data_IF_946745005836
#
_entry.id   IF_946745005836
#
_cell.length_a   1.000
_cell.length_b   1.000
_cell.length_c   1.000
_cell.angle_alpha   90.00
_cell.angle_beta   90.00
_cell.angle_gamma   90.00
#
_symmetry.space_group_name_H-M   'P 1'
#
loop_
_entity.id
_entity.type
_entity.pdbx_description
1 polymer ?
#
# COMPACT_ATOMS: atom_id res chain seq x y z
N UNK A 1 -22.04 -5.46 0.34
CA UNK A 1 -20.82 -5.23 0.32
C UNK A 1 -20.84 -3.44 -0.14
N UNK A 2 -20.39 -2.89 0.85
CA UNK A 2 -19.71 -1.68 0.90
C UNK A 2 -18.75 -1.27 -0.07
N UNK A 3 -19.16 -0.53 -1.32
CA UNK A 3 -18.04 -0.05 -2.15
C UNK A 3 -16.80 0.92 -1.10
N UNK A 4 -15.89 -0.03 -1.73
CA UNK A 4 -14.46 0.82 -1.33
C UNK A 4 -14.63 2.10 -1.62
N UNK A 5 -14.14 3.48 -0.82
CA UNK A 5 -13.72 4.95 -1.43
C UNK A 5 -12.27 5.09 -0.88
N UNK A 6 -11.90 6.12 -1.93
CA UNK A 6 -10.64 6.40 -1.16
C UNK A 6 -11.36 7.70 -0.11
N UNK A 7 -12.06 7.63 0.54
CA UNK A 7 -12.85 8.26 1.91
C UNK A 7 -12.03 7.80 2.98
N UNK A 8 -11.53 6.56 2.55
CA UNK A 8 -10.35 5.58 3.97
C UNK A 8 -9.46 6.12 4.24
N UNK A 9 -9.50 6.24 5.26
CA UNK A 9 -7.66 6.99 6.07
C UNK A 9 -6.77 5.33 5.71
N UNK A 10 -6.98 4.46 6.12
CA UNK A 10 -6.61 3.35 6.05
C UNK A 10 -5.87 3.23 4.17
N UNK A 11 -6.57 3.65 3.07
CA UNK A 11 -6.50 3.05 1.94
C UNK A 11 -5.46 4.45 1.46
N UNK A 12 -6.14 5.33 1.90
CA UNK A 12 -5.36 6.91 1.47
C UNK A 12 -3.94 6.89 1.62
N UNK A 13 -4.01 5.77 3.32
CA UNK A 13 -1.99 5.94 3.44
C UNK A 13 -1.05 4.67 2.98
N UNK A 14 -2.09 4.05 2.83
CA UNK A 14 -1.67 2.63 1.42
C UNK A 14 -1.22 2.99 0.43
N UNK A 15 -2.19 3.83 -0.03
CA UNK A 15 -2.02 4.32 -1.51
C UNK A 15 -0.89 5.07 -1.85
N UNK A 16 -0.64 6.07 -0.78
CA UNK A 16 0.08 7.26 -0.58
C UNK A 16 1.66 6.30 -0.32
N UNK A 17 1.80 5.55 0.38
CA UNK A 17 2.93 4.81 0.45
C UNK A 17 3.37 3.64 -0.89
N UNK A 18 2.43 3.10 -1.76
CA UNK A 18 2.73 2.60 -2.53
C UNK A 18 3.02 3.07 -4.09
N UNK A 19 2.59 4.79 -3.72
CA UNK A 19 2.57 5.44 -5.20
C UNK A 19 3.84 5.74 -5.64
N UNK A 20 4.92 5.94 -4.95
CA UNK A 20 6.58 5.27 -4.88
C UNK A 20 6.89 4.30 -6.09
N UNK A 21 6.11 3.36 -6.77
CA UNK A 21 5.89 2.37 -7.51
C UNK A 21 7.27 1.66 -7.15
N UNK A 22 7.96 1.71 -5.78
CA UNK A 22 8.46 0.33 -5.59
C UNK A 22 8.39 -0.69 -4.67
N UNK A 23 8.91 -1.78 -4.69
CA UNK A 23 8.53 -2.88 -3.37
C UNK A 23 8.52 -2.50 -2.05
N UNK A 24 7.27 -2.55 -1.61
CA UNK A 24 7.47 -2.52 -0.08
C UNK A 24 6.98 -4.43 0.69
N UNK A 25 7.77 -4.41 1.45
CA UNK A 25 7.47 -5.48 2.59
C UNK A 25 6.25 -5.56 3.28
N UNK A 26 5.17 -6.02 3.79
CA UNK A 26 4.28 -6.39 4.96
C UNK A 26 4.54 -5.47 5.75
N UNK A 27 6.08 -6.12 6.31
CA UNK A 27 6.39 -4.97 7.68
C UNK A 27 6.69 -3.68 7.14
N UNK A 28 7.00 -3.29 6.27
CA UNK A 28 7.62 -1.59 5.82
C UNK A 28 5.97 -0.99 5.79
N UNK A 29 4.77 -1.81 5.13
CA UNK A 29 3.54 -0.81 5.17
C UNK A 29 2.76 -1.15 6.35
N UNK A 30 2.64 -1.97 7.58
CA UNK A 30 2.36 -2.04 8.50
C UNK A 30 3.12 -1.03 9.45
N UNK A 31 4.52 -0.92 8.83
CA UNK A 31 5.43 0.14 10.06
C UNK A 31 5.05 1.91 9.81
N UNK A 32 4.91 2.05 8.43
CA UNK A 32 5.20 3.14 7.47
C UNK A 32 3.42 3.71 7.74
N UNK A 33 2.70 2.62 6.96
CA UNK A 33 0.81 3.36 6.53
C UNK A 33 0.13 2.69 8.14
N UNK A 34 0.72 2.11 9.11
CA UNK A 34 0.02 1.90 10.43
C UNK A 34 -1.42 0.95 10.08
N UNK A 35 -1.20 -0.27 9.55
CA UNK A 35 -2.24 -0.96 8.97
C UNK A 35 -1.59 -2.32 9.18
N UNK A 36 -2.78 -3.15 9.92
CA UNK A 36 -2.52 -4.82 9.91
C UNK A 36 -3.33 -5.37 8.93
N UNK A 37 -4.39 -4.85 8.43
CA UNK A 37 -5.13 -5.41 7.52
C UNK A 37 -4.67 -5.14 5.65
N UNK A 38 -3.48 -5.54 5.83
CA UNK A 38 -2.81 -5.03 4.09
C UNK A 38 -3.35 -5.41 3.20
N UNK A 39 -3.58 -7.30 3.32
CA UNK A 39 -4.47 -7.74 2.21
C UNK A 39 -5.62 -7.24 1.50
N UNK A 40 -6.69 -6.59 2.90
CA UNK A 40 -8.11 -6.10 2.15
C UNK A 40 -7.90 -4.44 2.40
N UNK A 41 -6.66 -4.32 2.48
CA UNK A 41 -6.13 -2.77 1.94
C UNK A 41 -5.89 -2.71 0.15
N UNK A 42 -5.09 -3.81 0.29
CA UNK A 42 -4.42 -3.94 -1.71
C UNK A 42 -6.26 -4.51 -2.35
N UNK A 43 -6.78 -5.49 -1.81
CA UNK A 43 -7.97 -6.03 -2.34
C UNK A 43 -8.87 -4.55 -2.64
N UNK A 44 -9.14 -3.66 -1.83
CA UNK A 44 -9.76 -2.49 -1.77
C UNK A 44 -9.51 -1.81 -2.87
N UNK A 45 -8.20 -1.16 -3.02
CA UNK A 45 -7.15 -0.69 -4.00
C UNK A 45 -7.62 -0.91 -4.99
N UNK A 46 -7.40 -2.54 -5.24
CA UNK A 46 -7.43 -3.07 -6.43
C UNK A 46 -8.67 -2.55 -7.62
N UNK A 47 -10.12 -2.85 -6.21
CA UNK A 47 -11.43 -2.94 -6.99
C UNK A 47 -11.75 -1.49 -7.38
N UNK A 48 -10.45 -0.68 -6.31
CA UNK A 48 -10.55 1.52 -6.71
C UNK A 48 -9.57 1.50 -8.72
N UNK A 49 -9.13 0.24 -9.16
CA UNK A 49 -8.37 0.38 -10.24
C UNK A 49 -7.06 0.12 -9.80
N UNK A 50 -6.59 0.23 -9.04
CA UNK A 50 -5.36 0.23 -8.88
C UNK A 50 -4.33 -1.13 -9.07
N UNK A 51 -3.32 -1.12 -9.87
CA UNK A 51 -2.62 -2.24 -10.14
C UNK A 51 -1.42 -2.82 -9.33
N UNK A 52 -1.88 -3.48 -8.54
CA UNK A 52 -0.86 -3.85 -7.37
C UNK A 52 -0.36 -5.46 -7.63
N UNK A 53 1.32 -5.71 -7.72
CA UNK A 53 1.62 -6.74 -7.92
C UNK A 53 2.26 -7.55 -6.10
N UNK A 54 1.68 -8.47 -5.86
CA UNK A 54 1.98 -9.50 -4.62
C UNK A 54 3.09 -10.54 -4.94
N UNK A 55 4.35 -10.20 -4.51
CA UNK A 55 5.55 -11.08 -4.75
C UNK A 55 5.77 -11.82 -3.19
N UNK A 56 5.91 -13.23 -3.38
CA UNK A 56 6.84 -13.92 -1.96
C UNK A 56 8.23 -14.11 -2.65
N UNK A 57 9.13 -13.57 -1.97
CA UNK A 57 10.67 -13.76 -1.92
C UNK A 57 10.78 -14.51 -0.90
N UNK A 58 12.28 -15.59 -0.98
CA UNK A 58 12.56 -15.92 0.35
C UNK A 58 14.24 -15.56 0.59
N UNK A 59 14.30 -14.57 1.64
CA UNK A 59 15.39 -13.95 2.15
C UNK A 59 15.68 -14.48 3.39
N UNK A 60 16.87 -14.65 3.80
CA UNK A 60 17.10 -15.42 5.35
C UNK A 60 16.35 -16.59 5.66
N UNK A 61 16.07 -17.17 5.17
CA UNK A 61 15.20 -18.53 5.09
C UNK A 61 14.22 -18.24 5.91
N UNK A 62 13.56 -16.95 5.58
CA UNK A 62 11.80 -16.57 5.74
C UNK A 62 10.97 -15.92 4.42
N UNK A 63 10.05 -16.38 4.26
CA UNK A 63 9.11 -15.61 3.03
C UNK A 63 8.69 -14.91 3.52
N UNK A 64 9.02 -13.24 2.82
CA UNK A 64 8.30 -11.97 2.71
C UNK A 64 7.73 -11.78 1.53
N UNK A 65 6.50 -11.14 1.71
CA UNK A 65 6.02 -10.81 0.62
C UNK A 65 5.89 -9.32 0.31
N UNK A 66 6.24 -9.04 -1.01
CA UNK A 66 6.46 -7.25 -1.28
C UNK A 66 5.16 -7.42 -1.87
N UNK A 67 4.85 -5.92 -2.21
CA UNK A 67 3.56 -5.19 -2.89
C UNK A 67 4.44 -3.73 -3.67
N UNK A 68 4.03 -3.98 -4.46
CA UNK A 68 4.29 -3.40 -5.63
C UNK A 68 3.01 -2.59 -6.55
N UNK A 69 3.08 -1.19 -6.30
CA UNK A 69 1.56 -0.40 -7.21
C UNK A 69 2.39 -0.32 -8.56
N UNK A 70 1.94 -0.75 -9.50
CA UNK A 70 2.52 -0.46 -10.93
C UNK A 70 1.58 0.46 -11.40
N UNK A 71 0.26 0.71 -10.94
CA UNK A 71 -0.62 1.94 -11.72
C UNK A 71 -1.67 2.02 -10.56
N UNK A 72 -1.66 3.49 -10.18
CA UNK A 72 -2.96 4.06 -9.06
C UNK A 72 -4.28 3.80 -9.59
N UNK A 73 -5.20 3.98 -8.27
CA UNK A 73 -6.18 3.48 -8.45
C UNK A 73 -6.71 4.85 -9.23
N UNK A 74 -7.88 4.50 -10.35
CA UNK A 74 -8.74 5.67 -11.03
C UNK A 74 -8.83 6.70 -10.79
N UNK A 75 -9.63 6.76 -8.95
CA UNK A 75 -9.99 7.51 -8.10
C UNK A 75 -8.62 8.28 -7.29
N UNK A 76 -7.55 8.63 -7.36
CA UNK A 76 -6.77 8.82 -6.86
C UNK A 76 -6.34 10.36 -7.10
N UNK A 77 -6.43 11.24 -5.68
CA UNK A 77 -5.87 11.99 -6.00
C UNK A 77 -4.70 12.70 -6.46
N UNK A 78 -4.68 13.53 -7.36
CA UNK A 78 -2.82 13.74 -7.42
C UNK A 78 -2.41 14.43 -6.11
N UNK A 79 -1.48 13.85 -5.40
CA UNK A 79 -1.56 13.84 -4.19
C UNK A 79 0.83 14.65 -4.37
N UNK A 80 0.10 16.10 -4.07
CA UNK A 80 1.03 16.96 -4.11
C UNK A 80 1.54 17.08 -2.24
N UNK A 81 1.58 16.38 -1.88
CA UNK A 81 2.29 15.79 -0.32
C UNK A 81 2.99 15.26 0.28
N UNK A 82 4.55 15.61 0.29
CA UNK A 82 5.32 14.75 0.99
C UNK A 82 5.00 14.12 2.06
N UNK A 83 5.01 13.04 2.09
CA UNK A 83 4.81 12.30 3.58
C UNK A 83 6.15 12.29 4.35
N UNK A 84 6.32 13.30 5.56
CA UNK A 84 7.07 12.71 6.16
C UNK A 84 6.80 11.87 7.18
N UNK A 85 7.32 10.82 6.51
CA UNK A 85 7.69 9.24 7.46
C UNK A 85 8.54 10.34 8.49
N UNK A 86 8.64 10.43 9.94
CA UNK A 86 9.58 10.63 10.62
C UNK A 86 9.48 8.98 11.29
N UNK A 87 10.53 8.62 10.98
CA UNK A 87 11.17 7.43 11.31
C UNK A 87 11.40 7.81 12.57
N UNK A 88 10.43 7.04 13.65
CA UNK A 88 10.42 7.42 15.02
C UNK A 88 11.73 6.15 15.48
N UNK A 89 12.85 6.34 15.99
CA UNK A 89 14.21 5.68 15.98
C UNK A 89 13.90 4.69 17.65
#
# INVERSE_FOLDING_TARGET
MHAATMSSDRLRRVNKLLSDRKPHSTREITRRAHVCAINSCVAELRQLGAEIVCERQHINGKFIFFYTMLTPPEDAPENDQTLDFTDDV
#
